data_IF_949565408595
#
_entry.id   IF_949565408595
#
_cell.length_a   1.000
_cell.length_b   1.000
_cell.length_c   1.000
_cell.angle_alpha   90.00
_cell.angle_beta   90.00
_cell.angle_gamma   90.00
#
_symmetry.space_group_name_H-M   'P 1'
#
loop_
_entity.id
_entity.type
_entity.pdbx_description
1 polymer ?
#
# COMPACT_ATOMS: atom_id res chain seq x y z
N UNK A 1 -4.77 -9.42 1.75
CA UNK A 1 -5.55 -10.55 2.60
C UNK A 1 -4.38 -10.75 4.09
N UNK A 2 -5.59 -9.94 4.84
CA UNK A 2 -6.19 -10.14 6.31
C UNK A 2 -6.33 -11.12 6.62
N UNK A 3 -5.90 -11.66 7.96
CA UNK A 3 -7.14 -12.47 8.46
C UNK A 3 -6.64 -13.89 8.20
N UNK A 4 -7.59 -15.09 8.91
CA UNK A 4 -7.86 -16.07 9.01
C UNK A 4 -7.06 -16.95 7.60
N UNK A 5 -7.36 -16.17 6.51
CA UNK A 5 -6.83 -17.24 5.25
C UNK A 5 -5.40 -16.62 4.93
N UNK A 6 -4.10 -15.56 6.15
CA UNK A 6 -3.27 -15.67 6.13
C UNK A 6 -2.78 -17.13 6.47
N UNK A 7 -3.34 -17.31 7.87
CA UNK A 7 -2.34 -18.06 8.72
C UNK A 7 -2.52 -19.41 8.18
N UNK A 8 -3.75 -19.46 7.38
CA UNK A 8 -3.78 -21.08 6.88
C UNK A 8 -3.29 -21.22 5.80
N UNK A 9 -2.88 -20.23 5.04
CA UNK A 9 -1.58 -20.20 4.01
C UNK A 9 -0.62 -20.62 4.35
N UNK A 10 0.28 -19.36 5.48
CA UNK A 10 1.66 -19.48 5.74
C UNK A 10 1.78 -20.81 6.96
N UNK A 11 0.77 -21.55 7.15
CA UNK A 11 1.30 -22.34 8.72
C UNK A 11 1.92 -23.45 7.72
N UNK A 12 2.94 -23.93 8.00
CA UNK A 12 3.66 -25.20 7.52
C UNK A 12 2.62 -26.35 8.03
N UNK A 13 1.88 -26.44 8.81
CA UNK A 13 1.53 -27.43 10.11
C UNK A 13 0.21 -27.99 8.85
N UNK A 14 -0.17 -29.21 9.71
CA UNK A 14 -2.22 -29.46 9.69
C UNK A 14 -3.29 -28.55 10.11
N UNK A 15 -3.93 -28.37 9.87
CA UNK A 15 -5.33 -27.64 10.78
C UNK A 15 -5.02 -27.57 12.15
N UNK A 16 -5.52 -29.23 12.45
CA UNK A 16 -5.13 -29.81 13.80
C UNK A 16 -4.19 -29.66 14.59
N UNK A 17 -2.60 -28.95 13.94
CA UNK A 17 -1.74 -28.55 14.51
C UNK A 17 -1.63 -27.41 15.38
N UNK A 18 -2.41 -26.13 14.02
CA UNK A 18 -2.96 -25.07 14.58
C UNK A 18 -3.56 -25.30 15.50
N UNK A 19 -5.03 -26.23 15.39
CA UNK A 19 -6.04 -25.92 16.77
C UNK A 19 -5.24 -26.14 17.93
N UNK A 20 -4.54 -27.06 18.02
CA UNK A 20 -3.68 -27.25 19.49
C UNK A 20 -2.46 -26.25 19.77
N UNK A 21 -2.17 -25.88 18.61
CA UNK A 21 -1.49 -24.43 18.97
C UNK A 21 -2.08 -23.32 19.62
N UNK A 22 -3.50 -23.44 19.23
CA UNK A 22 -4.40 -21.73 19.50
C UNK A 22 -4.91 -22.30 21.03
N UNK A 23 -5.23 -23.84 21.35
CA UNK A 23 -5.42 -24.45 22.60
C UNK A 23 -4.37 -24.21 23.63
N UNK A 24 -3.10 -23.95 23.23
CA UNK A 24 -2.05 -23.94 24.06
C UNK A 24 -1.73 -22.54 24.64
N UNK A 25 -1.95 -22.09 23.70
CA UNK A 25 -1.45 -20.40 23.59
C UNK A 25 -3.04 -19.67 24.64
N UNK A 26 -4.30 -20.48 24.62
CA UNK A 26 -5.63 -19.85 25.24
C UNK A 26 -5.08 -19.64 26.93
N UNK A 27 -4.78 -21.79 26.67
CA UNK A 27 -4.44 -22.18 28.02
C UNK A 27 -3.16 -21.52 29.11
N UNK A 28 -2.50 -20.78 28.15
CA UNK A 28 -1.32 -20.30 28.83
C UNK A 28 -1.40 -19.06 29.84
N UNK A 29 -0.44 -19.53 31.21
CA UNK A 29 -0.60 -18.54 31.99
C UNK A 29 0.47 -17.52 31.70
N UNK A 30 1.42 -17.28 30.57
CA UNK A 30 2.48 -16.38 30.34
C UNK A 30 3.04 -16.42 28.82
N UNK A 31 2.96 -15.11 27.94
CA UNK A 31 2.89 -15.48 27.05
C UNK A 31 4.58 -15.66 26.48
N UNK A 32 4.78 -17.40 25.40
CA UNK A 32 5.88 -17.87 25.22
C UNK A 32 6.17 -17.26 24.18
N UNK A 33 7.19 -16.43 23.86
CA UNK A 33 7.91 -15.86 22.62
C UNK A 33 8.21 -16.81 21.11
N UNK A 34 8.58 -18.21 21.49
CA UNK A 34 8.78 -19.11 20.59
C UNK A 34 7.41 -19.19 19.59
N UNK A 35 5.93 -18.66 20.30
CA UNK A 35 4.92 -18.36 19.28
C UNK A 35 5.47 -17.70 18.06
N UNK A 36 6.30 -16.45 17.92
CA UNK A 36 6.74 -16.12 16.76
C UNK A 36 7.46 -16.55 15.91
N UNK A 37 7.91 -17.71 16.00
CA UNK A 37 8.92 -18.32 15.08
C UNK A 37 7.98 -19.05 13.83
N UNK A 38 6.99 -18.70 13.82
CA UNK A 38 6.05 -20.25 12.63
C UNK A 38 5.49 -18.84 11.98
N UNK A 39 4.85 -17.89 13.05
CA UNK A 39 3.91 -16.67 12.18
C UNK A 39 4.84 -15.75 11.72
N UNK A 40 4.59 -15.05 10.27
CA UNK A 40 5.56 -13.95 9.40
C UNK A 40 4.80 -12.98 9.84
N UNK A 41 4.30 -12.54 10.91
CA UNK A 41 3.86 -11.14 11.69
C UNK A 41 3.61 -11.82 14.08
N UNK A 42 4.60 -10.71 13.73
CA UNK A 42 5.09 -11.08 15.39
C UNK A 42 3.55 -10.47 16.43
N UNK A 43 3.43 -9.02 15.73
CA UNK A 43 2.15 -8.49 16.34
C UNK A 43 0.99 -8.82 16.34
N UNK A 44 0.87 -9.83 15.33
CA UNK A 44 -0.26 -10.28 15.22
C UNK A 44 -1.07 -11.50 16.00
N UNK A 45 0.33 -12.56 16.69
CA UNK A 45 0.35 -12.94 17.43
C UNK A 45 0.46 -12.70 19.09
N UNK A 46 0.74 -11.23 18.92
CA UNK A 46 0.29 -10.58 19.87
C UNK A 46 -0.99 -10.07 20.72
N UNK A 47 -1.88 -9.62 19.59
CA UNK A 47 -2.96 -8.84 19.42
C UNK A 47 -3.91 -10.63 19.13
N UNK A 48 -3.78 -11.52 18.85
CA UNK A 48 -4.03 -12.57 18.89
C UNK A 48 -4.15 -13.38 20.44
N UNK A 49 -3.11 -13.07 21.02
CA UNK A 49 -2.92 -13.28 22.58
C UNK A 49 -3.72 -13.00 23.13
N UNK A 50 -3.47 -11.69 23.04
CA UNK A 50 -4.51 -10.60 23.76
C UNK A 50 -6.28 -10.98 23.54
N UNK A 51 -6.24 -10.92 22.60
CA UNK A 51 -7.77 -11.14 22.58
C UNK A 51 -8.38 -12.45 22.90
N UNK A 52 -7.07 -13.30 23.09
CA UNK A 52 -7.79 -15.08 23.94
C UNK A 52 -8.37 -14.72 25.04
N UNK A 53 -7.74 -13.33 26.05
CA UNK A 53 -8.56 -13.06 27.10
C UNK A 53 -8.28 -11.58 27.57
N UNK A 54 -8.96 -10.92 26.88
CA UNK A 54 -8.84 -9.53 26.80
C UNK A 54 -9.52 -9.10 28.35
N UNK A 55 -9.41 -9.44 29.19
CA UNK A 55 -10.02 -9.19 30.41
C UNK A 55 -8.72 -9.13 31.15
N UNK A 56 -7.67 -10.41 31.32
CA UNK A 56 -6.58 -10.26 31.79
C UNK A 56 -5.29 -9.95 31.13
N UNK A 57 -5.24 -9.77 29.64
CA UNK A 57 -3.75 -9.59 28.61
C UNK A 57 -4.59 -8.41 27.56
N UNK A 58 -3.18 -7.87 27.54
CA UNK A 58 -3.18 -6.28 26.79
C UNK A 58 -2.97 -6.75 25.07
N UNK A 59 -4.21 -5.93 24.51
CA UNK A 59 -4.03 -6.77 22.76
C UNK A 59 -2.93 -5.80 22.39
N UNK A 60 -2.27 -6.34 21.78
CA UNK A 60 -1.44 -5.39 21.43
C UNK A 60 -1.15 -5.50 19.84
N UNK A 61 -1.19 -4.52 19.00
CA UNK A 61 -1.01 -4.33 17.50
C UNK A 61 -0.20 -3.02 17.08
N UNK A 62 0.01 -2.98 15.87
CA UNK A 62 0.85 -1.88 14.88
C UNK A 62 -0.30 -0.39 15.31
N UNK A 63 -1.90 -0.27 15.48
CA UNK A 63 -2.69 0.62 15.87
C UNK A 63 -2.54 1.50 16.97
N UNK A 64 -2.29 0.29 17.95
CA UNK A 64 -2.06 0.41 19.01
C UNK A 64 -0.96 1.01 19.78
N UNK A 65 0.06 0.48 19.21
CA UNK A 65 1.86 1.10 18.80
C UNK A 65 1.60 2.34 18.48
N UNK A 66 1.25 2.82 17.24
CA UNK A 66 0.70 4.37 17.18
C UNK A 66 0.10 4.81 17.78
N UNK A 67 -0.88 4.66 18.48
CA UNK A 67 -2.45 5.47 19.48
C UNK A 67 -0.64 5.82 20.22
N UNK A 68 -0.11 4.62 21.13
CA UNK A 68 0.80 5.18 22.43
C UNK A 68 1.65 5.83 21.88
N UNK A 69 2.46 5.81 20.85
CA UNK A 69 3.54 6.99 20.38
C UNK A 69 3.28 8.36 19.99
N UNK A 70 1.40 8.61 19.31
CA UNK A 70 0.60 9.54 19.16
C UNK A 70 0.76 10.55 20.35
N UNK A 71 0.44 9.86 21.41
CA UNK A 71 0.30 10.08 23.17
C UNK A 71 1.39 10.31 24.10
N UNK A 72 2.51 10.06 23.11
CA UNK A 72 3.58 10.18 24.06
C UNK A 72 3.99 9.34 25.00
N UNK A 73 3.57 7.87 24.87
CA UNK A 73 3.67 6.69 25.74
C UNK A 73 5.09 5.98 24.77
N UNK A 74 6.21 5.53 24.84
CA UNK A 74 6.88 4.57 24.53
C UNK A 74 6.04 3.11 24.44
N UNK A 75 6.64 2.78 22.76
CA UNK A 75 6.07 1.29 22.38
C UNK A 75 6.76 0.24 23.01
N UNK A 76 5.87 -0.97 23.44
CA UNK A 76 6.85 -1.94 23.65
C UNK A 76 7.64 -2.91 22.47
N UNK A 77 8.60 -2.84 23.17
CA UNK A 77 9.83 -3.60 22.86
C UNK A 77 9.35 -5.14 21.84
N UNK A 78 8.48 -5.47 22.95
CA UNK A 78 8.16 -7.06 23.37
C UNK A 78 7.06 -7.36 23.92
N UNK A 79 6.43 -8.50 23.67
CA UNK A 79 4.87 -8.88 24.69
C UNK A 79 5.45 -8.31 26.04
N UNK A 80 6.38 -9.49 26.49
CA UNK A 80 6.90 -9.12 28.05
C UNK A 80 6.91 -7.75 28.85
N UNK A 81 7.70 -7.08 27.48
CA UNK A 81 8.30 -5.43 28.13
C UNK A 81 7.37 -4.64 27.62
N UNK A 82 6.06 -4.60 28.13
CA UNK A 82 5.09 -3.83 27.60
C UNK A 82 4.68 -2.35 28.74
N UNK A 83 5.61 -2.13 29.62
CA UNK A 83 5.85 -1.28 30.50
C UNK A 83 4.88 0.83 29.92
N UNK A 84 5.50 0.92 28.46
CA UNK A 84 4.92 1.92 28.41
C UNK A 84 3.19 1.81 27.83
N UNK A 85 3.09 0.97 27.30
CA UNK A 85 1.20 0.31 27.45
C UNK A 85 0.63 0.51 28.99
N UNK A 86 1.39 -0.27 30.10
CA UNK A 86 0.97 -0.30 31.22
C UNK A 86 1.11 1.06 32.15
N UNK A 87 1.67 2.11 31.23
CA UNK A 87 2.20 3.45 32.11
C UNK A 87 0.61 4.38 31.67
N UNK A 88 0.42 4.19 30.11
CA UNK A 88 -1.08 4.59 29.45
C UNK A 88 -2.13 3.57 30.19
N UNK A 89 -2.08 2.52 30.66
CA UNK A 89 -3.19 2.06 31.05
C UNK A 89 -3.41 2.71 32.39
N UNK A 90 -2.10 2.59 33.65
CA UNK A 90 -2.38 3.31 34.73
C UNK A 90 -3.22 5.16 34.27
N UNK A 91 -2.59 5.94 33.29
CA UNK A 91 -3.12 7.25 33.36
C UNK A 91 -4.51 7.25 32.70
N UNK A 92 -4.73 6.26 32.19
CA UNK A 92 -6.11 6.44 31.45
C UNK A 92 -7.24 5.52 32.15
N UNK A 93 -7.26 4.86 33.43
CA UNK A 93 -7.82 4.90 34.30
C UNK A 93 -7.77 5.38 35.38
N UNK A 94 -7.09 6.61 35.83
CA UNK A 94 -6.80 7.68 36.77
C UNK A 94 -7.67 8.66 36.60
N UNK A 95 -7.67 9.01 35.07
CA UNK A 95 -8.58 9.84 34.16
C UNK A 95 -10.01 9.42 33.62
N UNK A 96 -9.86 8.67 33.27
CA UNK A 96 -11.11 8.10 32.78
C UNK A 96 -12.13 7.25 33.37
N UNK A 97 -11.03 6.00 33.74
CA UNK A 97 -11.94 4.63 34.33
C UNK A 97 -12.02 3.79 33.41
N UNK A 98 -12.86 2.68 33.62
CA UNK A 98 -13.21 2.07 32.99
C UNK A 98 -14.66 2.39 32.23
N UNK A 99 -14.60 3.01 31.20
CA UNK A 99 -15.56 3.96 30.69
C UNK A 99 -17.10 3.08 29.72
N UNK A 100 -16.93 1.92 29.54
CA UNK A 100 -18.00 1.19 29.11
C UNK A 100 -18.29 0.17 30.22
N UNK A 101 -17.94 0.08 31.75
CA UNK A 101 -18.43 -0.40 32.99
C UNK A 101 -19.63 -0.15 33.07
N UNK A 102 -20.39 -1.07 33.79
CA UNK A 102 -21.86 -1.00 33.95
C UNK A 102 -22.65 -0.15 33.31
N UNK A 103 -22.47 -0.03 31.92
CA UNK A 103 -23.15 -0.06 30.48
C UNK A 103 -23.53 -0.49 30.02
N UNK A 104 -24.53 -1.03 29.05
CA UNK A 104 -25.35 -1.60 28.05
C UNK A 104 -24.21 -2.06 27.07
N UNK A 105 -23.40 -1.57 26.69
CA UNK A 105 -22.10 -1.62 25.75
C UNK A 105 -20.47 -2.06 26.91
N UNK A 106 -20.77 -2.58 28.44
CA UNK A 106 -19.64 -3.35 28.77
C UNK A 106 -18.88 -4.10 28.14
N UNK A 107 -17.23 -3.74 27.81
CA UNK A 107 -16.55 -4.68 27.17
C UNK A 107 -15.49 -4.74 27.78
N UNK A 108 -14.71 -5.94 28.11
CA UNK A 108 -13.16 -6.00 29.02
C UNK A 108 -12.03 -4.88 29.13
N UNK A 109 -11.73 -4.93 30.04
CA UNK A 109 -10.55 -3.63 30.43
C UNK A 109 -9.61 -3.14 28.97
N UNK A 110 -9.01 -4.56 29.33
CA UNK A 110 -7.78 -4.29 27.86
C UNK A 110 -8.61 -3.88 26.43
N UNK A 111 -9.77 -4.83 25.98
CA UNK A 111 -10.45 -4.62 24.99
C UNK A 111 -10.56 -2.97 24.51
N UNK A 112 -11.12 -2.01 26.06
CA UNK A 112 -11.49 -0.66 25.66
C UNK A 112 -10.17 0.21 25.58
N UNK A 113 -9.12 -0.18 26.38
CA UNK A 113 -7.82 0.44 25.90
C UNK A 113 -7.67 0.44 24.68
N UNK A 114 -7.37 -0.91 23.87
CA UNK A 114 -7.40 -1.44 22.36
C UNK A 114 -8.11 -0.18 21.43
N UNK A 115 -9.70 -0.35 21.82
CA UNK A 115 -10.22 0.38 20.80
C UNK A 115 -9.78 2.09 20.84
N UNK A 116 -9.52 2.32 22.08
CA UNK A 116 -9.35 3.67 22.36
C UNK A 116 -8.05 4.09 21.54
N UNK A 117 -6.98 3.52 21.73
CA UNK A 117 -5.34 3.88 21.14
C UNK A 117 -5.71 3.27 19.88
N UNK A 118 -5.98 2.56 19.17
CA UNK A 118 -6.66 2.29 17.40
C UNK A 118 -7.11 3.79 17.39
N UNK A 119 -8.32 4.32 17.72
CA UNK A 119 -8.55 5.64 17.31
C UNK A 119 -8.07 6.80 17.26
N UNK A 120 -7.11 6.64 18.33
CA UNK A 120 -5.60 7.74 18.40
C UNK A 120 -4.89 7.72 17.77
N UNK A 121 -4.61 6.29 17.00
CA UNK A 121 -3.40 5.74 16.10
C UNK A 121 -3.87 6.21 14.67
N UNK A 122 -5.16 6.48 14.07
CA UNK A 122 -6.04 6.20 13.46
C UNK A 122 -6.51 7.53 12.87
N UNK A 123 -6.99 8.52 13.20
CA UNK A 123 -7.99 9.70 13.34
C UNK A 123 -6.69 11.11 13.28
N UNK A 124 -6.76 11.67 12.66
CA UNK A 124 -5.99 13.21 12.96
C UNK A 124 -6.80 14.23 14.02
N UNK A 125 -6.22 14.99 14.60
CA UNK A 125 -7.27 15.99 15.44
C UNK A 125 -8.33 16.36 15.34
N UNK A 126 -8.61 16.80 13.83
CA UNK A 126 -9.71 17.23 13.50
C UNK A 126 -11.13 16.32 13.65
N UNK A 127 -10.74 15.12 13.26
CA UNK A 127 -11.65 13.97 12.81
C UNK A 127 -12.21 13.33 13.73
N UNK A 128 -11.51 13.23 15.44
CA UNK A 128 -11.66 12.36 16.75
C UNK A 128 -13.17 14.06 16.83
N UNK A 129 -13.20 15.16 16.82
CA UNK A 129 -14.28 16.10 16.91
C UNK A 129 -15.77 15.39 15.96
N UNK A 130 -15.70 14.77 15.04
CA UNK A 130 -16.46 14.11 13.99
C UNK A 130 -17.07 13.21 13.94
N UNK A 131 -16.05 11.91 14.77
CA UNK A 131 -16.45 10.73 14.75
C UNK A 131 -17.31 10.22 15.58
N UNK A 132 -18.04 11.11 16.73
CA UNK A 132 -18.55 10.57 17.71
C UNK A 132 -20.36 10.76 17.18
N UNK A 133 -20.89 9.74 16.23
CA UNK A 133 -21.60 7.82 16.40
C UNK A 133 -21.25 7.07 15.85
N UNK A 134 -21.76 6.03 16.25
CA UNK A 134 -22.65 4.54 15.35
C UNK A 134 -21.17 3.70 15.27
N UNK A 135 -21.66 2.41 16.18
CA UNK A 135 -22.66 1.51 16.66
C UNK A 135 -22.29 0.39 16.64
N UNK A 136 -22.94 -0.76 17.68
CA UNK A 136 -21.65 -1.75 18.53
C UNK A 136 -22.00 -3.52 17.71
N UNK A 137 -21.47 -3.43 16.41
CA UNK A 137 -21.13 -4.60 16.22
C UNK A 137 -19.88 -5.17 15.69
N UNK A 138 -19.35 -5.69 16.65
CA UNK A 138 -17.77 -6.83 15.97
C UNK A 138 -16.73 -5.97 15.40
N UNK A 139 -15.89 -5.72 16.55
CA UNK A 139 -14.62 -4.97 15.90
C UNK A 139 -13.43 -6.32 15.44
N UNK A 140 -13.31 -5.86 13.87
CA UNK A 140 -12.22 -6.48 13.61
C UNK A 140 -10.71 -6.83 13.92
N UNK A 141 -10.19 -7.72 14.37
CA UNK A 141 -8.52 -8.01 14.04
C UNK A 141 -8.05 -7.28 13.41
N UNK A 142 -7.26 -5.84 14.15
CA UNK A 142 -6.85 -4.88 13.03
C UNK A 142 -5.22 -4.67 12.50
N UNK A 143 -5.08 -5.29 14.22
CA UNK A 143 -3.02 -5.51 14.25
C UNK A 143 -2.95 -6.23 12.57
N UNK A 144 -3.16 -7.35 12.05
CA UNK A 144 -3.46 -7.91 11.31
C UNK A 144 -3.00 -7.28 9.54
N UNK A 145 -4.11 -5.91 9.91
CA UNK A 145 -4.02 -5.22 8.51
C UNK A 145 -2.47 -4.23 8.55
N UNK A 146 -2.44 -3.63 9.90
CA UNK A 146 -0.94 -3.13 9.95
C UNK A 146 -0.15 -3.58 9.80
N UNK A 147 0.51 -5.03 10.25
CA UNK A 147 1.27 -5.41 10.15
C UNK A 147 1.28 -6.64 9.27
N UNK A 148 0.41 -7.34 7.92
CA UNK A 148 0.89 -7.67 6.94
C UNK A 148 1.08 -7.65 6.02
N UNK A 149 2.42 -6.27 6.65
CA UNK A 149 3.30 -5.69 5.49
C UNK A 149 4.71 -6.27 6.07
N UNK A 150 5.20 -7.09 4.88
CA UNK A 150 6.26 -7.31 4.45
C UNK A 150 7.59 -7.21 5.59
N UNK A 151 8.79 -8.15 5.36
CA UNK A 151 9.91 -8.01 5.90
C UNK A 151 10.03 -6.28 5.33
N UNK A 152 10.53 -5.64 6.58
CA UNK A 152 10.19 -4.27 6.92
C UNK A 152 11.24 -3.77 5.70
N UNK A 153 11.14 -3.64 4.54
CA UNK A 153 12.32 -2.31 3.83
C UNK A 153 12.23 -1.35 4.67
N UNK A 154 13.56 -1.57 5.22
CA UNK A 154 14.28 -0.24 5.72
C UNK A 154 15.24 0.66 4.97
N UNK A 155 14.61 1.72 4.57
CA UNK A 155 15.42 2.82 3.30
C UNK A 155 16.42 3.08 4.66
N UNK A 156 17.72 3.45 3.62
CA UNK A 156 18.83 3.54 4.05
C UNK A 156 18.96 5.03 2.83
N UNK A 157 19.93 6.08 3.46
CA UNK A 157 19.94 7.09 3.05
C UNK A 157 19.41 7.93 1.75
N UNK A 158 17.66 7.74 2.07
CA UNK A 158 16.79 8.28 1.03
C UNK A 158 16.69 9.63 1.31
N UNK A 159 17.28 10.20 2.75
CA UNK A 159 16.87 11.74 3.12
C UNK A 159 17.64 12.96 2.10
N UNK A 160 18.91 12.42 1.38
CA UNK A 160 19.62 13.33 0.73
C UNK A 160 19.16 13.74 -0.87
N UNK A 161 18.32 12.58 -0.79
CA UNK A 161 17.48 11.81 -2.56
C UNK A 161 16.61 12.72 -2.62
N UNK A 162 15.52 12.50 -1.34
CA UNK A 162 14.62 13.27 -1.05
C UNK A 162 14.20 15.12 -1.02
N UNK A 163 15.38 15.07 -0.63
CA UNK A 163 15.83 16.90 -0.57
C UNK A 163 16.30 17.41 -2.08
N UNK A 164 17.33 16.76 -2.55
CA UNK A 164 17.09 17.30 -3.75
C UNK A 164 15.90 17.09 -4.82
N UNK A 165 14.97 16.02 -4.72
CA UNK A 165 13.88 15.84 -5.76
C UNK A 165 12.90 17.33 -5.19
N UNK A 166 12.58 17.43 -3.68
CA UNK A 166 11.84 18.45 -3.46
C UNK A 166 12.58 19.73 -4.07
N UNK A 167 13.81 20.19 -3.87
CA UNK A 167 14.45 21.30 -4.78
C UNK A 167 14.32 21.52 -6.07
N UNK A 168 14.25 20.43 -6.79
CA UNK A 168 14.36 19.73 -8.00
C UNK A 168 12.54 20.31 -8.56
N UNK A 169 11.55 19.76 -7.66
CA UNK A 169 10.28 20.34 -7.96
C UNK A 169 10.02 21.65 -7.75
N UNK A 170 10.55 21.92 -7.01
CA UNK A 170 9.94 23.46 -6.06
C UNK A 170 11.00 24.35 -7.20
N UNK A 171 11.96 24.03 -8.30
CA UNK A 171 12.14 25.10 -9.16
C UNK A 171 11.65 24.63 -10.58
N UNK A 172 11.06 23.75 -10.98
CA UNK A 172 10.18 23.64 -11.83
C UNK A 172 10.74 22.34 -12.77
N UNK A 173 12.15 21.96 -12.31
CA UNK A 173 13.22 21.09 -13.02
C UNK A 173 12.87 20.03 -13.61
N UNK A 174 11.18 19.38 -13.38
CA UNK A 174 10.38 18.07 -14.38
C UNK A 174 9.60 18.48 -15.10
N UNK A 175 9.34 20.43 -15.40
CA UNK A 175 8.90 20.49 -16.47
C UNK A 175 9.68 20.68 -17.70
N UNK A 176 8.25 21.05 -19.21
CA UNK A 176 8.91 20.89 -20.18
C UNK A 176 9.66 22.21 -20.63
N UNK A 177 10.85 21.95 -20.89
CA UNK A 177 11.76 23.02 -21.47
C UNK A 177 12.71 23.05 -20.17
N UNK A 178 12.62 22.89 -19.12
CA UNK A 178 13.32 23.32 -17.69
C UNK A 178 14.68 22.47 -17.53
N UNK A 179 15.51 22.77 -17.31
CA UNK A 179 16.65 21.82 -16.56
C UNK A 179 16.73 21.72 -14.99
N UNK A 180 16.05 20.53 -14.76
CA UNK A 180 16.03 20.37 -13.25
C UNK A 180 17.70 19.93 -13.08
N UNK A 181 17.36 19.32 -11.10
CA UNK A 181 18.83 18.82 -10.88
C UNK A 181 19.27 17.23 -11.44
N UNK A 182 18.77 16.85 -12.18
CA UNK A 182 18.89 15.50 -12.94
C UNK A 182 19.03 15.85 -14.01
N UNK A 183 19.08 17.30 -14.86
CA UNK A 183 18.91 17.17 -16.21
C UNK A 183 17.71 17.35 -16.84
N UNK A 184 17.65 17.44 -18.40
CA UNK A 184 16.52 18.17 -18.69
C UNK A 184 15.22 16.37 -19.12
N UNK A 185 14.93 15.87 -17.78
CA UNK A 185 14.23 15.53 -17.31
C UNK A 185 12.55 16.17 -17.37
N UNK A 186 11.67 15.97 -18.99
CA UNK A 186 10.70 16.18 -18.75
C UNK A 186 9.38 14.94 -18.33
N UNK A 187 8.56 15.01 -16.70
CA UNK A 187 8.22 14.37 -15.99
C UNK A 187 6.68 14.93 -15.54
N UNK A 188 6.56 16.20 -15.97
CA UNK A 188 5.16 16.67 -15.34
C UNK A 188 4.03 16.64 -16.09
N UNK A 189 4.13 15.70 -17.66
CA UNK A 189 3.35 15.39 -18.63
C UNK A 189 2.37 14.45 -17.33
N UNK A 190 2.61 13.43 -16.88
CA UNK A 190 2.19 12.37 -15.89
C UNK A 190 1.33 12.76 -15.44
N UNK A 191 1.30 14.01 -14.39
CA UNK A 191 -0.07 14.59 -13.99
C UNK A 191 -1.04 15.04 -14.80
N UNK A 192 -0.50 15.81 -15.82
CA UNK A 192 -1.87 15.80 -16.79
C UNK A 192 -2.27 14.83 -17.81
N UNK A 193 -1.44 14.01 -17.72
CA UNK A 193 -2.27 12.27 -18.10
C UNK A 193 -3.00 11.72 -17.09
N UNK A 194 -2.85 11.76 -15.93
CA UNK A 194 -3.38 11.06 -14.80
C UNK A 194 -5.23 11.79 -14.85
N UNK A 195 -4.72 13.50 -14.70
CA UNK A 195 -6.18 14.31 -14.33
C UNK A 195 -6.87 13.95 -15.92
N UNK A 196 -6.03 13.76 -17.27
CA UNK A 196 -6.86 13.23 -18.59
C UNK A 196 -7.83 12.24 -17.89
N UNK A 197 -7.21 11.10 -17.05
CA UNK A 197 -7.78 9.73 -16.88
C UNK A 197 -8.53 9.81 -16.38
N UNK A 198 -8.47 10.43 -14.94
CA UNK A 198 -9.78 11.17 -14.12
C UNK A 198 -10.78 11.71 -14.30
N UNK A 199 -10.49 12.83 -15.24
CA UNK A 199 -11.77 12.98 -15.66
C UNK A 199 -12.47 12.10 -17.17
N UNK A 200 -11.92 11.61 -18.07
CA UNK A 200 -12.11 11.12 -18.74
C UNK A 200 -12.89 9.69 -18.40
N UNK A 201 -11.44 9.31 -18.18
CA UNK A 201 -12.10 7.70 -17.88
C UNK A 201 -12.75 7.55 -16.74
N UNK A 202 -13.02 8.36 -15.37
CA UNK A 202 -14.00 8.15 -14.83
C UNK A 202 -15.40 8.52 -14.85
N UNK A 203 -16.02 9.50 -15.72
CA UNK A 203 -16.86 10.24 -15.95
C UNK A 203 -17.23 9.48 -17.01
N UNK A 204 -16.76 8.58 -17.78
CA UNK A 204 -17.81 8.22 -18.92
C UNK A 204 -17.75 7.02 -18.67
N UNK A 205 -17.25 6.17 -17.86
CA UNK A 205 -16.91 4.72 -17.77
C UNK A 205 -17.15 4.47 -16.33
N UNK A 206 -17.90 3.08 -16.02
CA UNK A 206 -17.93 2.43 -14.52
C UNK A 206 -17.25 1.61 -14.89
N UNK A 207 -15.99 1.51 -14.39
CA UNK A 207 -14.46 1.42 -14.40
C UNK A 207 -14.52 0.06 -13.86
N UNK A 208 -15.66 0.02 -12.77
CA UNK A 208 -15.67 -1.42 -12.20
C UNK A 208 -16.46 -2.54 -12.78
N UNK A 209 -17.54 -2.17 -13.37
CA UNK A 209 -18.93 -2.74 -14.88
C UNK A 209 -18.10 -2.26 -15.94
N UNK A 210 -17.07 -2.46 -16.71
CA UNK A 210 -16.51 -2.11 -18.19
C UNK A 210 -17.81 -3.44 -18.73
N UNK A 211 -18.19 -2.59 -20.12
CA UNK A 211 -18.80 -3.51 -21.43
C UNK A 211 -17.76 -4.12 -22.03
N UNK A 212 -17.78 -4.97 -23.14
CA UNK A 212 -16.70 -5.62 -23.79
C UNK A 212 -16.87 -4.55 -24.88
N UNK A 213 -17.90 -3.61 -25.51
CA UNK A 213 -18.07 -2.59 -26.45
C UNK A 213 -17.60 -1.44 -25.98
N UNK A 214 -17.38 -1.10 -25.17
CA UNK A 214 -16.56 -0.14 -24.24
C UNK A 214 -15.20 -0.17 -24.27
N UNK A 215 -14.63 -1.17 -24.86
CA UNK A 215 -13.08 -1.56 -24.25
C UNK A 215 -11.97 -0.63 -25.27
N UNK A 216 -12.54 -0.46 -26.65
CA UNK A 216 -11.81 0.11 -27.50
C UNK A 216 -11.92 1.64 -27.27
N UNK A 217 -12.74 2.20 -26.73
CA UNK A 217 -13.08 3.72 -26.35
C UNK A 217 -11.98 3.32 -25.05
N UNK A 218 -12.62 2.98 -23.92
CA UNK A 218 -11.37 2.92 -22.71
C UNK A 218 -9.92 2.71 -22.61
N UNK A 219 -9.60 2.13 -23.84
CA UNK A 219 -8.14 1.64 -23.87
C UNK A 219 -7.44 2.94 -24.73
N UNK A 220 -8.53 3.79 -25.85
CA UNK A 220 -7.86 4.69 -26.24
C UNK A 220 -7.40 5.94 -25.55
N UNK A 221 -8.33 6.45 -23.98
CA UNK A 221 -8.26 7.17 -23.02
C UNK A 221 -6.71 7.22 -22.40
N UNK A 222 -5.95 5.69 -22.24
CA UNK A 222 -4.79 5.91 -21.78
C UNK A 222 -3.61 6.14 -22.84
N UNK A 223 -3.80 6.22 -24.02
CA UNK A 223 -2.91 6.42 -25.60
C UNK A 223 -2.00 7.70 -24.85
N UNK A 224 -2.77 8.58 -25.06
CA UNK A 224 -2.33 9.98 -24.80
C UNK A 224 -3.30 11.03 -24.62
N UNK A 225 -3.05 11.59 -23.53
CA UNK A 225 -4.02 13.34 -23.34
C UNK A 225 -3.53 14.02 -24.53
N UNK A 226 -4.72 14.79 -24.93
CA UNK A 226 -4.19 16.37 -25.69
C UNK A 226 -3.04 16.59 -25.56
N UNK A 227 -2.30 17.09 -24.52
CA UNK A 227 -1.63 18.28 -24.10
C UNK A 227 -0.47 17.35 -23.83
N UNK A 228 -0.11 16.14 -24.40
CA UNK A 228 1.46 15.31 -23.79
C UNK A 228 1.65 14.71 -24.86
N UNK A 229 2.86 15.48 -25.62
CA UNK A 229 3.80 15.16 -26.59
C UNK A 229 5.43 14.52 -26.52
N UNK A 230 4.80 13.74 -26.06
CA UNK A 230 5.83 12.43 -25.91
C UNK A 230 6.51 11.87 -27.42
N UNK A 231 7.65 11.53 -27.26
CA UNK A 231 8.17 11.03 -28.38
C UNK A 231 7.71 9.63 -28.91
N UNK A 232 6.39 9.15 -27.75
CA UNK A 232 6.02 7.94 -28.36
C UNK A 232 4.96 7.86 -27.52
N UNK A 233 3.69 6.87 -27.58
CA UNK A 233 2.14 7.30 -26.75
C UNK A 233 2.73 6.73 -25.32
N UNK A 234 2.05 7.17 -24.30
CA UNK A 234 1.91 7.01 -22.91
C UNK A 234 2.63 5.55 -22.78
N UNK A 235 1.89 4.77 -22.99
CA UNK A 235 2.06 3.14 -22.41
C UNK A 235 3.99 2.42 -22.78
N UNK A 236 3.67 3.00 -24.46
CA UNK A 236 5.02 2.76 -25.38
C UNK A 236 6.06 3.42 -24.42
N UNK A 237 5.74 4.34 -24.03
CA UNK A 237 7.08 5.49 -22.98
C UNK A 237 7.23 4.44 -21.62
N UNK A 238 6.35 4.30 -20.79
CA UNK A 238 6.60 4.15 -19.74
C UNK A 238 6.79 2.02 -19.73
N UNK A 239 6.24 1.95 -20.81
CA UNK A 239 6.53 0.40 -20.56
C UNK A 239 7.91 -0.03 -21.24
N UNK A 240 9.02 0.85 -21.47
CA UNK A 240 10.36 0.79 -22.14
C UNK A 240 10.36 1.19 -23.63
N UNK A 241 9.56 2.06 -24.33
CA UNK A 241 9.95 2.20 -25.46
C UNK A 241 9.45 1.14 -26.57
N UNK A 242 10.22 0.58 -27.51
CA UNK A 242 10.07 -0.22 -28.57
C UNK A 242 9.62 -1.85 -28.10
N UNK A 243 9.93 -2.48 -26.89
CA UNK A 243 9.49 -3.55 -26.52
C UNK A 243 7.64 -3.28 -25.74
N UNK A 244 7.93 -2.19 -25.36
CA UNK A 244 6.69 -1.38 -24.68
C UNK A 244 5.40 -1.63 -25.51
N UNK A 245 5.69 -0.70 -26.53
CA UNK A 245 5.17 -0.30 -28.17
C UNK A 245 4.50 -2.09 -28.60
N UNK A 246 5.32 -3.22 -28.18
CA UNK A 246 4.66 -3.98 -28.51
C UNK A 246 3.63 -5.43 -27.60
N UNK A 247 4.37 -5.01 -26.51
CA UNK A 247 3.32 -5.33 -25.37
C UNK A 247 1.81 -4.66 -25.38
N UNK A 248 1.88 -3.37 -25.77
CA UNK A 248 0.89 -2.55 -25.23
C UNK A 248 0.22 -2.98 -26.75
N UNK A 249 0.61 -2.96 -27.65
CA UNK A 249 -0.44 -3.50 -29.35
C UNK A 249 -1.12 -4.91 -29.05
N UNK A 250 0.00 -5.68 -28.29
CA UNK A 250 -0.65 -7.37 -28.31
C UNK A 250 -1.78 -7.67 -26.84
N UNK A 251 -1.34 -6.62 -26.11
CA UNK A 251 -2.54 -6.39 -25.41
C UNK A 251 -3.61 -5.86 -25.53
N UNK A 252 -3.81 -5.02 -26.50
CA UNK A 252 -4.70 -4.71 -26.86
C UNK A 252 -5.68 -5.41 -27.99
N UNK A 253 -4.63 -6.28 -28.86
CA UNK A 253 -5.37 -6.64 -29.79
C UNK A 253 -6.09 -7.75 -29.01
N UNK A 254 -5.49 -8.49 -27.91
CA UNK A 254 -6.01 -9.53 -27.26
C UNK A 254 -7.20 -9.18 -26.95
N UNK A 255 -7.26 -7.93 -26.09
CA UNK A 255 -8.48 -7.65 -25.22
C UNK A 255 -9.71 -7.20 -26.58
N UNK A 256 -9.62 -6.68 -27.54
CA UNK A 256 -10.63 -6.78 -28.94
C UNK A 256 -11.04 -8.01 -29.44
N UNK A 257 -9.95 -8.98 -29.37
CA UNK A 257 -10.46 -10.21 -29.89
C UNK A 257 -11.45 -11.26 -28.92
N UNK A 258 -11.07 -10.91 -27.54
CA UNK A 258 -11.85 -11.30 -25.87
C UNK A 258 -12.52 -10.61 -25.27
N UNK A 259 -13.17 -9.26 -26.15
CA UNK A 259 -14.14 -8.11 -25.61
C UNK A 259 -14.44 -8.61 -23.76
N UNK A 260 -15.13 -9.15 -23.58
CA UNK A 260 -16.11 -9.36 -23.03
C UNK A 260 -15.14 -9.57 -21.60
N UNK A 261 -14.04 -10.77 -21.82
CA UNK A 261 -13.63 -11.43 -20.98
C UNK A 261 -12.84 -10.83 -20.41
N UNK A 262 -12.09 -9.90 -21.69
CA UNK A 262 -11.19 -8.52 -21.01
C UNK A 262 -11.86 -7.09 -20.08
N UNK A 263 -12.73 -6.90 -20.67
CA UNK A 263 -13.74 -5.98 -19.66
C UNK A 263 -13.77 -6.78 -18.40
N UNK A 264 -14.25 -7.83 -18.47
CA UNK A 264 -14.41 -8.04 -16.70
C UNK A 264 -13.35 -8.26 -16.15
N UNK A 265 -12.11 -8.59 -16.49
CA UNK A 265 -10.66 -8.72 -16.06
C UNK A 265 -10.28 -6.95 -15.48
N UNK A 266 -10.03 -6.34 -16.68
CA UNK A 266 -10.13 -4.76 -16.45
C UNK A 266 -10.97 -4.31 -15.01
N UNK A 267 -12.39 -4.46 -14.81
CA UNK A 267 -13.13 -4.21 -14.00
C UNK A 267 -12.99 -4.93 -12.93
N UNK A 268 -12.38 -5.91 -12.79
CA UNK A 268 -11.91 -6.67 -10.98
C UNK A 268 -10.41 -6.25 -11.17
N UNK A 269 -9.98 -5.48 -12.42
CA UNK A 269 -8.27 -4.50 -11.85
C UNK A 269 -8.82 -3.29 -10.99
N UNK A 270 -9.67 -2.43 -11.67
CA UNK A 270 -10.22 -1.46 -10.74
C UNK A 270 -10.95 -1.08 -9.61
N UNK A 271 -11.48 -2.72 -9.41
CA UNK A 271 -12.11 -2.66 -7.91
C UNK A 271 -11.39 -2.66 -6.69
N UNK A 272 -11.44 -1.63 -6.18
CA UNK A 272 -10.72 -1.78 -4.91
C UNK A 272 -11.73 -2.52 -3.88
N UNK A 273 -12.44 -2.83 -3.68
CA UNK A 273 -13.38 -3.79 -2.58
C UNK A 273 -12.76 -4.96 -2.58
N UNK A 274 -11.79 -5.42 -3.81
CA UNK A 274 -11.01 -6.71 -4.20
C UNK A 274 -9.75 -6.34 -3.28
N UNK A 275 -8.78 -7.39 -3.51
CA UNK A 275 -7.51 -8.10 -2.92
C UNK A 275 -6.68 -7.47 -3.73
N UNK A 276 -5.68 -6.66 -3.73
CA UNK A 276 -4.82 -6.41 -4.79
C UNK A 276 -4.06 -7.60 -5.89
N UNK A 277 -3.99 -8.18 -4.81
CA UNK A 277 -3.01 -9.59 -5.28
C UNK A 277 -4.26 -10.35 -6.15
N UNK A 278 -5.42 -10.62 -6.27
CA UNK A 278 -6.03 -11.44 -6.48
C UNK A 278 -6.79 -10.67 -7.90
N UNK A 279 -6.85 -9.11 -8.08
CA UNK A 279 -6.54 -8.53 -9.03
C UNK A 279 -5.44 -8.58 -10.17
N UNK A 280 -4.34 -8.69 -9.83
CA UNK A 280 -3.57 -8.77 -10.53
C UNK A 280 -3.44 -10.41 -10.88
N UNK A 281 -3.32 -11.30 -9.66
CA UNK A 281 -3.85 -12.56 -10.56
C UNK A 281 -4.72 -13.05 -11.45
N UNK A 282 -5.75 -12.42 -11.54
CA UNK A 282 -6.68 -12.72 -12.50
C UNK A 282 -6.26 -11.81 -13.93
N UNK A 283 -5.81 -10.81 -13.75
CA UNK A 283 -5.26 -9.86 -14.87
C UNK A 283 -3.85 -10.38 -16.31
N UNK A 284 -2.84 -11.28 -14.82
CA UNK A 284 -1.85 -12.35 -15.06
C UNK A 284 -2.69 -13.62 -16.00
N UNK A 285 -3.82 -14.16 -15.54
CA UNK A 285 -3.75 -15.21 -15.70
C UNK A 285 -4.78 -15.60 -16.97
N UNK A 286 -5.48 -14.23 -17.04
CA UNK A 286 -6.01 -13.63 -18.32
C UNK A 286 -4.97 -13.87 -19.72
N UNK A 287 -3.68 -12.51 -19.49
CA UNK A 287 -2.66 -12.07 -20.22
C UNK A 287 -1.72 -12.84 -20.37
N UNK A 288 -1.39 -13.91 -19.65
CA UNK A 288 -0.46 -14.76 -19.37
C UNK A 288 0.57 -15.27 -20.96
N UNK A 289 -0.89 -15.54 -21.74
CA UNK A 289 -0.15 -15.71 -23.05
C UNK A 289 0.44 -14.76 -23.96
N UNK A 290 0.20 -13.68 -23.85
CA UNK A 290 1.47 -13.02 -24.12
C UNK A 290 2.89 -12.26 -24.12
N UNK A 291 3.24 -13.11 -22.88
CA UNK A 291 4.80 -12.69 -22.60
C UNK A 291 4.89 -14.06 -22.15
N UNK A 292 6.55 -14.39 -22.78
CA UNK A 292 7.06 -15.58 -21.95
C UNK A 292 7.92 -15.36 -20.46
N UNK A 293 7.75 -14.01 -20.50
CA UNK A 293 8.30 -13.46 -18.86
C UNK A 293 7.00 -12.34 -18.11
N UNK A 294 6.85 -12.82 -17.21
CA UNK A 294 5.41 -12.01 -16.63
C UNK A 294 5.85 -10.88 -16.17
N UNK A 295 7.28 -9.84 -16.25
CA UNK A 295 7.35 -9.32 -15.51
C UNK A 295 6.39 -7.62 -15.85
N UNK A 296 6.59 -7.74 -17.73
CA UNK A 296 5.93 -6.94 -18.58
C UNK A 296 4.41 -6.61 -18.27
N UNK A 297 3.69 -7.82 -17.89
CA UNK A 297 2.33 -7.93 -17.78
C UNK A 297 2.41 -7.15 -16.37
N UNK A 298 3.24 -7.45 -15.42
CA UNK A 298 2.91 -6.58 -13.93
C UNK A 298 3.15 -5.01 -14.16
N UNK A 299 3.81 -4.63 -15.52
CA UNK A 299 4.28 -3.36 -15.03
C UNK A 299 3.04 -2.82 -15.97
N UNK A 300 2.77 -3.26 -16.89
CA UNK A 300 1.33 -3.11 -17.91
C UNK A 300 -0.20 -2.75 -16.79
N UNK A 301 -0.61 -3.74 -15.61
CA UNK A 301 -1.37 -3.70 -14.90
C UNK A 301 -1.35 -2.51 -13.68
N UNK A 302 0.20 -2.61 -13.07
CA UNK A 302 0.78 -1.33 -12.63
C UNK A 302 0.26 -0.06 -13.28
N UNK A 303 0.72 -0.20 -14.49
CA UNK A 303 0.72 1.41 -15.23
C UNK A 303 -0.90 1.74 -15.15
N UNK A 304 -2.12 0.85 -15.42
CA UNK A 304 -3.14 1.23 -14.58
C UNK A 304 -3.58 1.24 -13.94
N UNK A 305 -3.19 0.64 -12.91
CA UNK A 305 -3.56 1.29 -11.61
C UNK A 305 -2.82 2.80 -11.25
N UNK A 306 -1.87 3.50 -11.46
CA UNK A 306 -1.22 4.08 -11.20
C UNK A 306 -1.81 5.48 -11.63
N UNK A 307 -1.89 5.64 -12.94
CA UNK A 307 -2.87 6.18 -14.01
C UNK A 307 -4.09 6.71 -13.80
N UNK A 308 -4.78 5.53 -12.70
CA UNK A 308 -5.92 5.48 -12.46
C UNK A 308 -6.39 6.24 -10.68
N UNK A 309 -5.34 5.98 -10.13
CA UNK A 309 -5.60 5.85 -8.59
C UNK A 309 -3.67 6.70 -8.51
N UNK A 310 -3.57 8.01 -8.68
CA UNK A 310 -2.09 8.59 -8.72
C UNK A 310 -1.85 8.38 -7.33
N UNK A 311 -2.60 8.68 -6.04
CA UNK A 311 -2.28 8.69 -4.86
C UNK A 311 -2.54 7.28 -4.12
N UNK A 312 -2.26 6.12 -5.32
CA UNK A 312 -2.66 4.84 -4.21
C UNK A 312 -1.83 3.81 -4.77
N UNK A 313 -1.10 4.07 -6.27
CA UNK A 313 -0.48 2.83 -6.87
C UNK A 313 0.82 3.33 -7.22
N UNK A 314 2.03 2.68 -7.23
CA UNK A 314 2.85 3.20 -8.47
C UNK A 314 3.24 2.35 -9.61
N UNK A 315 3.78 2.27 -10.55
CA UNK A 315 3.31 1.36 -11.72
C UNK A 315 4.56 1.08 -11.21
N UNK A 316 4.87 -0.28 -11.37
CA UNK A 316 5.94 -1.06 -11.17
C UNK A 316 6.75 -1.56 -12.14
N UNK A 317 8.33 -1.48 -12.48
CA UNK A 317 9.07 -1.52 -13.66
C UNK A 317 10.56 -2.66 -13.30
N UNK A 318 10.54 -3.81 -12.91
CA UNK A 318 11.55 -4.55 -12.18
C UNK A 318 12.96 -3.79 -12.40
N UNK A 319 13.41 -3.25 -13.33
CA UNK A 319 14.81 -2.71 -13.65
C UNK A 319 15.17 -1.66 -13.09
N UNK A 320 13.86 -0.56 -12.45
CA UNK A 320 13.55 0.46 -12.30
C UNK A 320 13.61 0.18 -10.66
N UNK A 321 13.13 -0.46 -10.24
CA UNK A 321 12.64 -0.56 -8.70
C UNK A 321 14.02 -1.29 -8.13
N UNK A 322 13.94 -3.05 -9.25
CA UNK A 322 15.14 -3.50 -8.56
C UNK A 322 16.33 -2.51 -8.00
N UNK A 323 16.77 -1.78 -9.10
CA UNK A 323 18.31 -1.10 -8.91
C UNK A 323 17.97 -0.10 -7.79
N UNK A 324 16.73 1.19 -7.67
CA UNK A 324 16.13 2.11 -6.41
C UNK A 324 16.45 0.99 -4.86
N UNK A 325 15.44 -0.11 -4.77
CA UNK A 325 15.32 -0.66 -3.66
C UNK A 325 16.97 -1.09 -3.42
N UNK A 326 17.41 -1.58 -4.42
CA UNK A 326 19.20 -2.41 -3.68
C UNK A 326 19.88 -1.30 -3.65
N UNK A 327 19.85 -0.08 -4.32
CA UNK A 327 20.83 0.99 -3.37
C UNK A 327 20.26 1.73 -2.80
N UNK A 328 19.08 2.24 -1.86
CA UNK A 328 18.46 2.69 -0.90
C UNK A 328 17.96 2.05 -0.10
N UNK A 329 17.80 0.49 -0.07
CA UNK A 329 17.19 -0.57 1.06
C UNK A 329 17.64 -1.24 1.48
N UNK A 330 17.61 -1.96 2.50
CA UNK A 330 17.72 -3.55 2.35
C UNK A 330 17.53 -4.47 1.63
N UNK A 331 16.22 -4.23 0.70
CA UNK A 331 15.29 -5.22 0.35
C UNK A 331 15.78 -5.65 -0.96
N UNK A 332 15.88 -6.89 -1.30
CA UNK A 332 15.97 -7.20 -2.72
C UNK A 332 14.91 -7.54 -3.78
N UNK A 333 14.65 -7.13 -4.86
CA UNK A 333 13.47 -6.99 -5.82
C UNK A 333 13.50 -8.33 -6.45
N UNK A 334 12.50 -9.49 -6.73
CA UNK A 334 12.78 -10.73 -7.32
C UNK A 334 12.41 -10.29 -8.39
N UNK A 335 12.92 -11.16 -9.43
CA UNK A 335 12.52 -11.38 -11.03
C UNK A 335 10.92 -11.65 -11.07
N UNK A 336 10.03 -11.31 -11.93
CA UNK A 336 8.75 -12.29 -11.76
C UNK A 336 7.55 -11.22 -12.09
N UNK A 337 6.30 -11.93 -12.17
CA UNK A 337 5.41 -11.54 -11.89
C UNK A 337 4.79 -12.08 -10.54
N UNK A 338 4.81 -11.20 -9.42
CA UNK A 338 4.50 -11.23 -7.67
C UNK A 338 3.96 -10.36 -7.41
N UNK A 339 2.63 -11.05 -7.47
CA UNK A 339 1.89 -9.27 -6.88
C UNK A 339 2.00 -8.96 -5.23
N UNK A 340 2.62 -10.39 -4.69
CA UNK A 340 3.06 -9.88 -2.88
C UNK A 340 3.99 -8.95 -2.77
N UNK A 341 4.83 -9.08 -3.63
CA UNK A 341 6.21 -8.19 -3.63
C UNK A 341 5.98 -7.30 -4.44
N UNK A 342 5.16 -6.66 -4.82
CA UNK A 342 4.61 -5.63 -5.82
C UNK A 342 3.63 -4.77 -4.60
N UNK A 343 2.52 -5.60 -3.86
CA UNK A 343 2.34 -4.92 -2.90
C UNK A 343 3.27 -4.54 -1.88
N UNK A 344 4.24 -5.19 -1.14
CA UNK A 344 5.34 -4.66 -0.28
C UNK A 344 6.10 -3.37 -1.02
N UNK A 345 6.39 -3.45 -2.28
CA UNK A 345 7.04 -2.35 -2.50
C UNK A 345 6.14 -1.32 -2.98
N UNK A 346 4.68 -1.26 -3.31
CA UNK A 346 3.84 -0.13 -3.22
C UNK A 346 3.45 0.47 -1.92
N UNK A 347 3.65 -0.16 -0.91
CA UNK A 347 3.48 0.46 0.94
C UNK A 347 4.66 1.11 1.30
N UNK A 348 6.05 0.31 0.85
CA UNK A 348 7.31 0.89 0.42
C UNK A 348 7.21 2.73 0.11
N UNK A 349 6.54 2.38 -1.15
CA UNK A 349 6.06 3.81 -1.67
C UNK A 349 5.93 5.14 -1.05
N UNK A 350 4.60 4.12 -0.44
CA UNK A 350 3.59 5.22 0.46
C UNK A 350 4.44 5.71 1.62
N UNK A 351 5.44 4.88 2.00
CA UNK A 351 6.64 5.79 2.86
C UNK A 351 7.43 6.62 2.61
N UNK A 352 7.69 6.77 0.98
CA UNK A 352 7.97 7.72 0.58
C UNK A 352 7.60 8.88 -0.01
N UNK A 353 6.18 8.54 -0.29
CA UNK A 353 5.28 9.68 -0.22
C UNK A 353 4.80 10.99 1.50
N UNK A 354 4.63 10.29 2.12
CA UNK A 354 4.44 10.78 3.50
C UNK A 354 5.83 11.35 3.61
N UNK A 355 7.23 11.11 3.81
CA UNK A 355 8.04 11.62 3.77
C UNK A 355 8.31 13.12 2.60
N UNK A 356 7.93 13.10 1.23
CA UNK A 356 7.55 13.83 0.57
C UNK A 356 6.54 14.96 0.61
N UNK A 357 5.78 14.52 1.14
CA UNK A 357 4.39 15.70 2.07
C UNK A 357 4.81 16.29 3.40
N UNK A 358 5.83 15.92 4.39
CA UNK A 358 6.63 16.58 4.92
C UNK A 358 7.53 17.64 4.68
N UNK A 359 8.02 17.40 3.34
CA UNK A 359 9.12 18.54 2.69
C UNK A 359 8.32 19.24 1.91
N UNK A 360 7.18 19.26 1.32
CA UNK A 360 6.48 19.43 0.41
C UNK A 360 5.76 20.93 1.30
N UNK A 361 4.94 20.75 2.56
CA UNK A 361 4.37 21.32 3.87
C UNK A 361 5.52 22.68 3.75
N UNK A 362 6.77 22.33 3.90
CA UNK A 362 7.90 23.44 4.64
C UNK A 362 7.99 23.93 3.22
N UNK A 363 8.15 23.36 2.37
CA UNK A 363 8.29 24.26 1.28
C UNK A 363 7.16 25.34 0.13
N UNK A 364 6.94 26.56 0.53
CA UNK A 364 5.57 27.52 -0.15
C UNK A 364 6.15 27.19 -1.80
N UNK A 365 7.05 26.90 -2.11
CA UNK A 365 7.08 26.98 -3.57
C UNK A 365 6.15 25.54 -4.48
N UNK A 366 6.11 25.06 -3.32
CA UNK A 366 5.10 23.50 -4.04
C UNK A 366 3.75 23.40 -3.37
N UNK A 367 2.88 24.25 -4.11
CA UNK A 367 1.30 23.74 -3.88
C UNK A 367 1.12 22.79 -4.09
N UNK A 368 1.49 21.66 -4.30
CA UNK A 368 0.53 20.44 -4.14
C UNK A 368 0.89 19.08 -3.15
N UNK A 369 0.04 18.09 -2.99
CA UNK A 369 0.05 17.38 -2.30
C UNK A 369 1.22 16.28 -2.98
N UNK A 370 2.41 15.79 -2.13
CA UNK A 370 2.80 14.34 -2.98
C UNK A 370 1.81 12.67 -3.25
N UNK A 371 2.40 12.51 -4.62
CA UNK A 371 1.67 11.20 -4.68
C UNK A 371 2.44 10.15 -5.29
N UNK A 372 1.86 9.33 -5.54
CA UNK A 372 2.54 7.73 -6.08
C UNK A 372 3.44 8.21 -7.71
N UNK A 373 2.71 9.57 -8.19
CA UNK A 373 3.72 9.99 -9.27
C UNK A 373 4.94 10.62 -9.10
N UNK A 374 4.81 11.26 -8.07
CA UNK A 374 6.18 11.67 -7.29
C UNK A 374 7.31 10.77 -7.22
N UNK A 375 6.26 9.45 -6.22
CA UNK A 375 7.59 8.69 -6.47
C UNK A 375 7.97 8.05 -7.87
N UNK A 376 6.80 7.49 -8.46
CA UNK A 376 7.20 6.84 -9.53
C UNK A 376 8.43 7.57 -10.65
N UNK A 377 8.08 9.45 -10.52
CA UNK A 377 8.95 10.18 -11.05
C UNK A 377 10.21 10.27 -10.44
N UNK A 378 10.72 10.38 -8.90
CA UNK A 378 11.89 10.04 -8.45
C UNK A 378 12.74 8.91 -8.82
N UNK A 379 11.97 7.42 -8.91
CA UNK A 379 12.26 5.90 -8.74
C UNK A 379 13.19 6.25 -10.71
N UNK A 380 12.64 7.18 -11.31
CA UNK A 380 12.43 7.01 -12.87
C UNK A 380 14.17 7.98 -13.17
N UNK A 381 13.84 9.20 -12.30
CA UNK A 381 15.36 9.98 -13.11
C UNK A 381 16.39 9.97 -12.03
N UNK A 382 16.00 8.78 -10.90
CA UNK A 382 17.41 8.42 -10.12
C UNK A 382 17.95 7.50 -11.19
N UNK A 383 17.03 6.36 -11.01
CA UNK A 383 18.06 5.22 -12.14
C UNK A 383 17.55 5.76 -13.51
N UNK A 384 18.47 5.90 -13.82
CA UNK A 384 18.46 6.58 -15.02
C UNK A 384 18.31 5.26 -16.20
N UNK A 385 17.92 5.89 -17.51
CA UNK A 385 17.47 5.49 -18.90
C UNK A 385 19.04 4.12 -19.12
N UNK A 386 20.21 4.55 -19.05
CA UNK A 386 20.93 4.25 -19.70
C UNK A 386 22.05 2.68 -19.14
N UNK A 387 21.40 2.92 -17.92
CA UNK A 387 21.85 1.85 -16.71
C UNK A 387 20.77 0.36 -16.77
N UNK A 388 20.16 0.29 -18.08
CA UNK A 388 19.51 -0.56 -18.06
C UNK A 388 19.57 -1.05 -19.88
#
# INVERSE_FOLDING_TARGET
MGGSALVLNTWPGTLDDLAARFERMQTAEEYDPSWEDDIVATSAIWELYGHMDPANRPILNSQVMSGLDSLGFNKPADYQNRRGFERFADAYDSIVGHATAATDHEVPWYFELEQFLVMAGTENQYDIHSALPVDPEYPKVVGWEAEGHAGKIVFRDLAPLLEKYTESKAGGGFEKGETGLWGDYWESWKWTHADHIRTNVRTEYEITDLSGDELESFLKQFKNAPDVELSSTVPTYLLGGRSGGILWNDFKNRSLEHPHDAAEVLSMLFDENKPLTDRLARFNDFYAPLETSPGPLLSLATMFLMLTYPTEYVMYKYGKFSSFFEEYSDYNVSTGFEPKQYWVLNEASQRIVRRLNGMFDEDPRIDTEASMLDVHTLIWVTVGVENL
#
